data_IF_889145499083
#
_entry.id   IF_889145499083
#
_cell.length_a   1.000
_cell.length_b   1.000
_cell.length_c   1.000
_cell.angle_alpha   90.00
_cell.angle_beta   90.00
_cell.angle_gamma   90.00
#
_symmetry.space_group_name_H-M   'P 1'
#
loop_
_entity.id
_entity.type
_entity.pdbx_description
1 polymer ?
#
# COMPACT_ATOMS: atom_id res chain seq x y z
N UNK A 1 12.80 -11.18 -4.27
CA UNK A 1 12.26 -10.50 -3.13
C UNK A 1 13.58 -10.89 -2.32
N UNK A 2 13.92 -10.47 -1.27
CA UNK A 2 14.72 -11.49 -0.50
C UNK A 2 14.13 -12.04 0.78
N UNK A 3 12.86 -11.63 1.11
CA UNK A 3 12.13 -12.46 2.03
C UNK A 3 10.77 -12.27 1.80
N UNK A 4 10.52 -13.49 0.96
CA UNK A 4 8.74 -13.52 0.42
C UNK A 4 8.13 -13.30 1.29
N UNK A 5 8.81 -13.92 2.95
CA UNK A 5 7.49 -14.10 4.15
C UNK A 5 7.12 -12.96 4.61
N UNK A 6 8.37 -12.00 4.61
CA UNK A 6 7.73 -10.50 4.92
C UNK A 6 7.14 -9.80 4.30
N UNK A 7 7.27 -9.65 2.78
CA UNK A 7 7.00 -9.32 1.97
C UNK A 7 5.03 -9.56 1.89
N UNK A 8 5.10 -10.99 2.10
CA UNK A 8 3.48 -11.02 1.97
C UNK A 8 2.67 -10.38 3.40
N UNK A 9 3.58 -10.71 4.64
CA UNK A 9 3.13 -10.21 6.06
C UNK A 9 2.72 -8.85 6.02
N UNK A 10 3.46 -8.10 5.61
CA UNK A 10 3.84 -6.65 5.17
C UNK A 10 2.84 -6.38 3.89
N UNK A 11 2.62 -6.87 3.10
CA UNK A 11 1.28 -6.22 2.12
C UNK A 11 0.23 -6.91 2.68
N UNK A 12 -0.09 -7.46 3.50
CA UNK A 12 -1.34 -7.80 4.37
C UNK A 12 -1.57 -7.11 5.48
N UNK A 13 -0.72 -6.30 6.10
CA UNK A 13 -0.67 -5.11 7.18
C UNK A 13 -1.11 -3.61 6.33
N UNK A 14 -0.73 -3.83 5.34
CA UNK A 14 -0.35 -2.47 4.31
C UNK A 14 -1.87 -2.46 3.96
N UNK A 15 -2.59 -3.32 3.65
CA UNK A 15 -3.93 -3.46 3.15
C UNK A 15 -5.04 -3.74 5.17
N UNK A 16 -4.55 -3.64 5.53
CA UNK A 16 -5.02 -4.29 7.00
C UNK A 16 -5.04 -3.47 7.93
N UNK A 17 -4.45 -2.16 8.21
CA UNK A 17 -4.31 -1.11 8.59
C UNK A 17 -5.39 -0.07 8.03
N UNK A 18 -5.00 0.93 6.71
CA UNK A 18 -6.35 1.31 6.22
C UNK A 18 -7.64 0.84 6.33
N UNK A 19 -7.80 -0.65 6.45
CA UNK A 19 -8.80 -1.10 6.34
C UNK A 19 -9.64 -0.74 7.56
N UNK A 20 -8.88 -1.36 9.09
CA UNK A 20 -9.46 -1.73 10.22
C UNK A 20 -9.71 0.72 10.91
N UNK A 21 -8.69 1.21 9.83
CA UNK A 21 -8.88 2.73 10.46
C UNK A 21 -9.77 3.58 9.26
N UNK A 22 -10.43 2.79 8.49
CA UNK A 22 -11.66 2.99 8.00
C UNK A 22 -12.98 2.63 8.35
N UNK A 23 -13.09 1.52 8.88
CA UNK A 23 -13.82 0.88 10.05
C UNK A 23 -14.17 1.50 11.24
N UNK A 24 -12.96 1.69 11.46
CA UNK A 24 -13.28 2.66 13.33
C UNK A 24 -13.40 4.22 12.73
N UNK A 25 -13.39 4.76 11.69
CA UNK A 25 -13.60 6.04 11.25
C UNK A 25 -14.88 6.44 10.10
N UNK A 26 -15.58 5.23 10.33
CA UNK A 26 -16.38 5.15 9.51
C UNK A 26 -18.02 6.25 10.03
N UNK A 27 -18.15 6.65 11.28
CA UNK A 27 -18.80 7.94 11.58
C UNK A 27 -18.47 8.73 10.53
N UNK A 28 -17.45 9.20 10.92
CA UNK A 28 -16.80 10.43 10.06
C UNK A 28 -17.01 10.42 8.68
N UNK A 29 -17.03 8.57 7.55
CA UNK A 29 -17.22 8.62 6.79
C UNK A 29 -19.11 9.30 6.25
N UNK A 30 -19.95 8.93 7.36
CA UNK A 30 -21.09 9.55 7.22
C UNK A 30 -21.67 10.66 7.27
N UNK A 31 -20.57 11.65 8.73
CA UNK A 31 -21.01 12.69 9.06
C UNK A 31 -20.11 13.82 7.90
N UNK A 32 -18.89 13.38 7.63
CA UNK A 32 -18.06 14.26 6.63
C UNK A 32 -17.30 13.49 5.87
N UNK A 33 -18.12 13.07 5.06
CA UNK A 33 -17.48 12.34 3.44
C UNK A 33 -16.25 12.86 3.46
N UNK A 34 -16.07 13.65 2.90
CA UNK A 34 -14.49 14.66 2.42
C UNK A 34 -13.53 14.68 3.14
N UNK A 35 -13.77 15.25 4.91
CA UNK A 35 -12.21 14.40 5.49
C UNK A 35 -12.20 13.18 5.39
N UNK A 36 -13.03 12.45 5.51
CA UNK A 36 -12.83 10.57 5.21
C UNK A 36 -11.88 10.31 4.35
N UNK A 37 -12.45 10.69 2.80
CA UNK A 37 -11.96 10.43 1.59
C UNK A 37 -10.57 11.24 1.05
N UNK A 38 -10.27 12.15 2.07
CA UNK A 38 -8.70 12.55 2.33
C UNK A 38 -8.00 12.27 2.78
N UNK A 39 -8.40 11.66 4.24
CA UNK A 39 -7.55 11.10 5.39
C UNK A 39 -7.11 9.65 5.01
N UNK A 40 -8.35 9.52 4.67
CA UNK A 40 -7.53 7.80 3.78
C UNK A 40 -6.54 7.21 2.91
N UNK A 41 -6.58 8.11 2.44
CA UNK A 41 -5.22 8.35 1.15
C UNK A 41 -3.88 8.20 2.08
N UNK A 42 -3.65 9.36 3.12
CA UNK A 42 -2.55 9.64 4.25
C UNK A 42 -2.31 8.37 4.62
N UNK A 43 -3.49 7.79 5.40
CA UNK A 43 -3.40 6.31 6.21
C UNK A 43 -2.93 5.17 5.04
N UNK A 44 -3.24 5.18 3.65
CA UNK A 44 -2.45 4.13 3.09
C UNK A 44 -0.74 4.77 2.73
N UNK A 45 -0.37 6.06 2.29
CA UNK A 45 0.39 6.71 2.79
C UNK A 45 1.60 6.13 3.54
N UNK A 46 1.24 6.45 4.45
CA UNK A 46 1.80 6.19 6.12
C UNK A 46 2.35 4.14 6.14
N UNK A 47 1.13 3.91 6.19
CA UNK A 47 1.46 2.09 5.85
C UNK A 47 2.42 1.97 4.95
N UNK A 48 2.06 2.17 3.65
CA UNK A 48 3.18 1.84 2.72
C UNK A 48 4.90 1.97 3.29
N UNK A 49 5.00 3.68 3.57
CA UNK A 49 6.07 4.45 3.63
C UNK A 49 6.73 3.24 4.92
N UNK A 50 5.91 3.55 6.50
CA UNK A 50 6.14 1.84 7.33
C UNK A 50 6.93 0.87 6.52
N UNK A 51 6.18 0.15 6.19
CA UNK A 51 6.45 -1.07 5.88
C UNK A 51 7.59 -1.78 4.82
N UNK A 52 7.36 -0.27 3.72
CA UNK A 52 8.68 -0.86 2.50
C UNK A 52 9.79 -0.24 3.46
N UNK A 53 10.07 0.61 4.63
CA UNK A 53 10.94 0.78 5.52
C UNK A 53 11.76 -0.15 5.98
N UNK A 54 10.79 -0.88 6.49
CA UNK A 54 11.26 -1.93 7.79
C UNK A 54 11.80 -2.83 6.45
N UNK A 55 10.82 -3.53 5.31
CA UNK A 55 11.50 -4.36 4.97
C UNK A 55 12.77 -3.88 4.03
N UNK A 56 13.07 -2.70 3.46
CA UNK A 56 13.94 -2.27 2.27
C UNK A 56 15.72 -2.08 3.32
N UNK A 57 15.36 -2.33 5.14
CA UNK A 57 16.00 -2.09 6.10
C UNK A 57 17.12 -3.28 6.02
N UNK A 58 16.30 -4.54 5.87
CA UNK A 58 16.68 -5.73 6.04
C UNK A 58 17.09 -5.96 4.21
N UNK A 59 17.29 -5.26 3.31
CA UNK A 59 17.69 -5.56 1.90
C UNK A 59 19.24 -5.62 1.99
N UNK A 60 19.97 -6.43 1.33
CA UNK A 60 21.28 -5.86 1.11
C UNK A 60 22.00 -5.08 -0.38
N UNK A 61 20.76 -5.29 -1.15
CA UNK A 61 21.26 -4.36 -2.73
C UNK A 61 19.97 -4.79 -3.54
N UNK A 62 20.24 -4.39 -4.61
CA UNK A 62 18.95 -4.03 -5.38
C UNK A 62 17.77 -3.32 -5.61
N UNK A 63 18.26 -2.10 -4.24
CA UNK A 63 16.66 -1.40 -3.65
C UNK A 63 15.79 -1.44 -4.94
N UNK A 64 16.12 -0.91 -5.74
CA UNK A 64 14.86 -0.86 -6.93
C UNK A 64 14.28 -1.40 -7.73
N UNK A 65 15.02 -3.09 -7.57
CA UNK A 65 14.02 -4.20 -7.98
C UNK A 65 13.81 -4.85 -7.01
N UNK A 66 13.74 -4.47 -5.52
CA UNK A 66 12.95 -5.30 -4.65
C UNK A 66 11.43 -4.06 -4.10
N UNK A 67 12.07 -2.76 -4.60
CA UNK A 67 10.61 -1.42 -4.51
C UNK A 67 10.14 -2.26 -5.18
N UNK A 68 10.29 -2.48 -6.82
CA UNK A 68 9.54 -3.03 -7.81
C UNK A 68 8.39 -4.22 -7.35
N UNK A 69 9.61 -4.98 -7.13
CA UNK A 69 8.65 -6.24 -6.83
C UNK A 69 7.54 -6.31 -5.10
N UNK A 70 8.03 -5.68 -4.43
CA UNK A 70 6.96 -5.08 -3.15
C UNK A 70 5.96 -4.34 -3.86
N UNK A 71 5.99 -3.26 -4.47
CA UNK A 71 4.67 -2.66 -4.85
C UNK A 71 4.10 -3.34 -5.71
N UNK A 72 4.41 -3.92 -6.90
CA UNK A 72 3.17 -4.62 -7.62
C UNK A 72 2.92 -5.70 -6.52
N UNK A 73 3.59 -6.59 -5.35
CA UNK A 73 2.94 -7.80 -4.17
C UNK A 73 1.64 -7.31 -3.84
N UNK A 74 2.05 -5.99 -3.03
CA UNK A 74 1.35 -5.23 -2.08
C UNK A 74 -0.14 -4.48 -2.86
N UNK A 75 0.05 -4.13 -4.05
CA UNK A 75 -0.79 -3.93 -4.75
C UNK A 75 -2.04 -5.07 -5.48
N UNK A 76 -1.05 -6.15 -5.80
CA UNK A 76 -1.87 -7.12 -6.05
C UNK A 76 -2.88 -7.83 -5.03
N UNK A 77 -1.65 -8.03 -3.56
CA UNK A 77 -2.84 -8.40 -2.33
C UNK A 77 -3.76 -7.14 -1.89
N UNK A 78 -3.45 -6.39 -2.04
CA UNK A 78 -5.06 -5.04 -1.60
C UNK A 78 -6.12 -5.12 -2.77
N UNK A 79 -5.93 -5.47 -4.06
CA UNK A 79 -6.73 -5.73 -4.93
C UNK A 79 -7.14 -6.79 -4.69
N UNK A 80 -6.78 -7.57 -4.80
CA UNK A 80 -7.14 -9.46 -4.33
C UNK A 80 -7.81 -9.31 -3.45
N UNK A 81 -7.66 -8.77 -1.95
CA UNK A 81 -8.56 -9.04 -0.80
C UNK A 81 -9.96 -7.59 -1.06
N UNK A 82 -9.76 -6.95 -1.42
CA UNK A 82 -10.75 -6.35 -1.58
C UNK A 82 -12.26 -7.00 -2.89
N UNK A 83 -11.79 -7.12 -4.05
CA UNK A 83 -12.29 -7.93 -4.92
C UNK A 83 -13.18 -9.29 -4.02
N UNK A 84 -12.33 -9.81 -2.84
CA UNK A 84 -13.40 -10.70 -2.35
C UNK A 84 -14.34 -9.97 -1.08
N UNK A 85 -13.71 -8.84 -0.74
CA UNK A 85 -14.87 -8.34 0.13
C UNK A 85 -16.21 -6.81 -0.73
N UNK A 86 -15.96 -6.76 -1.44
CA UNK A 86 -16.74 -5.62 -1.88
C UNK A 86 -17.08 -6.06 -3.73
N UNK A 87 -16.85 -7.19 -3.97
CA UNK A 87 -17.50 -7.72 -5.14
C UNK A 87 -19.22 -8.09 -4.65
N UNK A 88 -20.24 -8.14 -5.37
CA UNK A 88 -21.55 -8.24 -5.74
C UNK A 88 -22.30 -9.37 -4.76
N UNK A 89 -21.25 -10.17 -4.41
CA UNK A 89 -21.86 -11.13 -2.92
C UNK A 89 -21.45 -11.03 -1.83
N UNK A 90 -20.60 -10.24 -1.46
CA UNK A 90 -19.99 -9.53 -0.30
C UNK A 90 -21.14 -8.25 0.42
N UNK A 91 -20.31 -8.14 1.98
CA UNK A 91 -21.15 -8.04 2.67
C UNK A 91 -20.90 -6.27 2.33
N UNK A 92 -20.15 -5.52 1.77
CA UNK A 92 -19.61 -4.26 1.00
C UNK A 92 -20.19 -4.08 0.17
N UNK A 93 -21.03 -4.10 -0.27
CA UNK A 93 -21.67 -4.10 -2.11
C UNK A 93 -21.25 -3.18 -2.86
N UNK A 94 -19.88 -3.00 -3.88
CA UNK A 94 -19.78 -1.30 -4.28
C UNK A 94 -20.17 -2.37 -5.96
N UNK A 95 -20.40 -1.42 -7.30
CA UNK A 95 -20.11 -1.53 -8.63
C UNK A 95 -18.82 -1.57 -8.65
N UNK A 96 -17.99 -2.20 -9.88
CA UNK A 96 -16.91 -1.84 -10.35
C UNK A 96 -16.28 -0.65 -10.27
N UNK A 97 -17.18 0.17 -11.02
CA UNK A 97 -16.72 2.12 -11.48
C UNK A 97 -16.40 2.19 -9.99
N UNK A 98 -17.37 2.18 -9.01
CA UNK A 98 -17.57 2.82 -7.76
C UNK A 98 -16.14 2.48 -6.79
N UNK A 99 -16.22 0.95 -6.84
CA UNK A 99 -14.69 1.05 -6.59
C UNK A 99 -13.44 1.00 -6.77
N UNK A 100 -13.38 1.48 -8.09
CA UNK A 100 -12.11 1.80 -9.11
C UNK A 100 -11.92 3.63 -8.65
N UNK A 101 -12.99 4.10 -8.34
CA UNK A 101 -13.20 5.50 -8.22
C UNK A 101 -12.53 5.97 -6.84
N UNK A 102 -13.39 5.62 -5.63
CA UNK A 102 -13.54 5.48 -4.19
C UNK A 102 -12.29 5.12 -3.64
N UNK A 103 -11.77 3.87 -4.03
CA UNK A 103 -10.33 2.44 -3.73
C UNK A 103 -9.58 2.57 -4.41
N UNK A 104 -9.61 2.16 -5.94
CA UNK A 104 -8.79 1.33 -6.50
C UNK A 104 -7.68 2.14 -7.25
N UNK A 105 -8.44 3.59 -7.06
CA UNK A 105 -7.44 5.04 -7.95
C UNK A 105 -6.18 4.85 -6.63
N UNK A 106 -6.95 5.17 -5.41
CA UNK A 106 -5.59 5.34 -4.28
C UNK A 106 -4.66 4.47 -4.04
N UNK A 107 -5.01 3.46 -4.59
CA UNK A 107 -3.87 1.71 -3.79
C UNK A 107 -2.76 2.09 -5.45
N UNK A 108 -2.75 2.76 -6.23
CA UNK A 108 -1.80 3.61 -6.54
C UNK A 108 -0.73 3.90 -6.13
N UNK A 109 -0.75 5.01 -4.88
CA UNK A 109 0.68 5.05 -3.58
C UNK A 109 1.17 3.74 -3.28
N UNK A 110 0.78 2.69 -3.07
CA UNK A 110 1.35 1.62 -2.87
C UNK A 110 2.49 1.47 -4.01
N UNK A 111 2.05 1.07 -5.47
CA UNK A 111 3.52 1.13 -6.32
C UNK A 111 4.70 2.03 -6.23
N UNK A 112 3.96 3.08 -6.19
CA UNK A 112 4.63 4.70 -6.57
C UNK A 112 5.56 4.61 -5.36
N UNK A 113 5.30 4.55 -4.15
CA UNK A 113 5.70 4.66 -2.63
C UNK A 113 7.30 4.05 -2.64
N UNK A 114 6.97 2.39 -2.92
CA UNK A 114 7.62 1.51 -3.15
C UNK A 114 8.84 1.64 -3.94
N UNK A 115 8.32 1.88 -5.06
CA UNK A 115 9.41 2.02 -6.79
C UNK A 115 10.13 3.60 -5.69
N UNK A 116 9.55 4.39 -5.52
CA UNK A 116 10.45 5.69 -5.02
C UNK A 116 11.32 5.12 -3.55
N UNK A 117 10.75 4.72 -3.24
CA UNK A 117 11.77 3.79 -1.70
C UNK A 117 12.83 3.68 -2.26
N UNK A 118 12.63 2.30 -2.91
CA UNK A 118 14.09 1.42 -3.67
C UNK A 118 14.88 2.06 -4.46
N UNK A 119 14.16 3.38 -5.33
CA UNK A 119 14.97 4.09 -6.16
C UNK A 119 16.29 5.22 -5.63
N UNK A 120 15.59 5.43 -4.23
CA UNK A 120 16.12 6.77 -3.46
C UNK A 120 17.36 5.85 -2.43
N UNK A 121 17.24 4.58 -2.07
CA UNK A 121 17.92 4.10 -1.16
C UNK A 121 19.23 3.29 -2.34
N UNK A 122 18.67 3.08 -3.43
CA UNK A 122 19.96 2.62 -4.75
C UNK A 122 20.39 3.81 -5.05
N UNK A 123 20.06 4.84 -5.02
CA UNK A 123 21.19 6.29 -5.37
C UNK A 123 21.65 6.35 -4.12
N UNK A 124 21.45 6.57 -3.00
CA UNK A 124 21.99 6.49 -2.26
C UNK A 124 23.65 6.12 -1.86
N UNK A 125 23.21 4.44 -1.94
CA UNK A 125 24.43 3.45 -1.56
C UNK A 125 25.36 3.89 -2.45
N UNK A 126 25.09 3.93 -4.15
CA UNK A 126 25.83 4.43 -5.44
C UNK A 126 26.91 5.56 -5.20
N UNK A 127 26.12 6.34 -4.63
CA UNK A 127 26.56 7.72 -4.37
C UNK A 127 27.73 7.62 -3.35
N UNK A 128 27.50 6.66 -2.19
CA UNK A 128 28.32 6.64 -1.03
C UNK A 128 29.53 5.66 -1.77
N UNK A 129 29.26 4.97 -2.46
CA UNK A 129 30.47 4.01 -3.06
C UNK A 129 31.66 4.72 -4.22
N UNK A 130 31.33 6.15 -4.60
CA UNK A 130 32.41 7.39 -4.78
C UNK A 130 32.52 8.02 -4.31
N UNK A 131 32.98 7.91 -3.04
CA UNK A 131 33.46 9.09 -2.48
C UNK A 131 34.66 8.31 -1.72
#
# INVERSE_FOLDING_TARGET
MKSNKLAILYGVLVWLVPFITGFLAYSIRTSNRVLFESAMPVVVAFSVVLFSTLYLKNVGGNFLKEGILLGILWFVISIAIDLVMFMPESPMKMSFAEYIMDIGLTYLIIPVTCIGSGYLLQIKIRGDEKV
#
